data_IF_468696427095
#
_entry.id   IF_468696427095
#
_cell.length_a   1.000
_cell.length_b   1.000
_cell.length_c   1.000
_cell.angle_alpha   90.00
_cell.angle_beta   90.00
_cell.angle_gamma   90.00
#
_symmetry.space_group_name_H-M   'P 1'
#
loop_
_entity.id
_entity.type
_entity.pdbx_description
1 polymer ?
#
# COMPACT_ATOMS: atom_id res chain seq x y z
N UNK A 1 13.81 14.95 -8.32
CA UNK A 1 13.35 14.70 -7.45
C UNK A 1 14.00 13.83 -6.24
N UNK A 2 14.49 13.83 -4.76
CA UNK A 2 14.88 13.31 -4.16
C UNK A 2 14.33 11.93 -3.55
N UNK A 3 14.76 10.47 -3.46
CA UNK A 3 14.17 9.34 -3.07
C UNK A 3 13.49 9.86 -2.22
N UNK A 4 14.00 10.43 -1.06
CA UNK A 4 13.05 10.20 0.65
C UNK A 4 11.55 10.61 0.32
N UNK A 5 11.11 11.49 -0.67
CA UNK A 5 9.65 11.80 -0.68
C UNK A 5 8.77 10.74 -1.23
N UNK A 6 9.52 9.12 -1.63
CA UNK A 6 9.11 8.96 -2.58
C UNK A 6 8.50 7.49 -1.25
N UNK A 7 6.86 6.95 -1.60
CA UNK A 7 6.70 5.82 -0.83
C UNK A 7 7.61 4.78 -1.20
N UNK A 8 7.69 4.14 0.36
CA UNK A 8 8.67 2.96 0.20
C UNK A 8 7.77 1.71 -0.29
N UNK A 9 7.92 0.90 -1.23
CA UNK A 9 6.85 -0.27 -1.45
C UNK A 9 7.09 -1.35 -0.97
N UNK A 10 8.71 -1.72 -0.25
CA UNK A 10 8.38 -2.89 1.02
C UNK A 10 7.32 -2.38 1.71
N UNK A 11 7.52 -1.03 2.42
CA UNK A 11 7.00 -0.77 4.01
C UNK A 11 5.20 -0.40 3.70
N UNK A 12 5.01 -0.18 2.24
CA UNK A 12 3.58 0.11 2.24
C UNK A 12 3.04 -1.45 2.21
N UNK A 13 3.54 -2.06 1.26
CA UNK A 13 2.69 -3.23 1.29
C UNK A 13 2.43 -4.16 2.09
N UNK A 14 4.18 -4.46 3.47
CA UNK A 14 3.91 -4.70 4.66
C UNK A 14 3.10 -4.43 5.29
N UNK A 15 2.91 -2.95 5.58
CA UNK A 15 1.73 -1.96 6.06
C UNK A 15 0.03 -2.45 6.09
N UNK A 16 0.11 -2.62 4.66
CA UNK A 16 -1.30 -3.42 4.11
C UNK A 16 -1.86 -4.45 4.70
N UNK A 17 -3.59 -4.31 5.68
CA UNK A 17 -3.98 -5.88 5.88
C UNK A 17 -3.24 -6.14 7.44
N UNK A 18 -2.47 -5.62 7.91
CA UNK A 18 -1.24 -5.56 8.98
C UNK A 18 -0.11 -6.56 8.63
N UNK A 19 0.15 -6.16 7.29
CA UNK A 19 1.16 -7.03 7.04
C UNK A 19 0.73 -8.17 6.45
N UNK A 20 -1.02 -8.85 6.63
CA UNK A 20 -1.20 -10.28 6.12
C UNK A 20 -1.01 -9.99 4.30
N UNK A 21 -0.76 -9.17 4.39
CA UNK A 21 -1.21 -9.00 2.41
C UNK A 21 -0.44 -9.24 1.59
N UNK A 22 0.77 -9.07 2.40
CA UNK A 22 1.99 -9.79 1.36
C UNK A 22 2.30 -11.33 1.39
N UNK A 23 1.50 -11.60 3.11
CA UNK A 23 1.73 -12.90 2.73
C UNK A 23 0.51 -14.01 1.90
N UNK A 24 -0.77 -13.11 1.62
CA UNK A 24 -2.21 -13.61 0.63
C UNK A 24 -1.58 -13.60 -1.24
N UNK A 25 -0.08 -12.46 -1.30
CA UNK A 25 0.21 -12.40 -2.35
C UNK A 25 1.51 -13.06 -2.94
N UNK A 26 1.85 -13.87 -1.84
CA UNK A 26 2.86 -14.69 -2.20
C UNK A 26 1.96 -16.51 -2.12
N UNK A 27 1.10 -16.13 -1.50
CA UNK A 27 0.10 -17.63 -1.35
C UNK A 27 -0.57 -17.78 -3.27
N UNK A 28 -1.23 -16.69 -3.10
CA UNK A 28 -1.72 -16.26 -5.12
C UNK A 28 -1.01 -16.68 -5.91
N UNK A 29 0.63 -16.07 -5.86
CA UNK A 29 1.46 -16.26 -6.70
C UNK A 29 1.85 -18.07 -6.78
N UNK A 30 2.29 -18.28 -5.73
CA UNK A 30 2.62 -19.92 -5.75
C UNK A 30 1.79 -20.98 -6.02
N UNK A 31 0.21 -20.73 -5.65
CA UNK A 31 -0.67 -21.04 -6.26
C UNK A 31 -0.95 -20.92 -7.99
N UNK A 32 -1.23 -20.00 -8.47
CA UNK A 32 -1.44 -19.59 -9.81
C UNK A 32 -0.21 -20.39 -10.36
N UNK A 33 1.10 -20.39 -10.28
CA UNK A 33 2.63 -21.29 -10.90
C UNK A 33 2.38 -22.30 -11.17
N UNK A 34 1.73 -23.24 -9.59
CA UNK A 34 1.78 -24.21 -9.52
C UNK A 34 0.77 -24.50 -10.85
N UNK A 35 -0.44 -24.08 -10.53
CA UNK A 35 -1.77 -24.46 -11.23
C UNK A 35 -1.43 -24.46 -12.77
N UNK A 36 -0.18 -23.24 -13.43
CA UNK A 36 0.32 -23.18 -14.56
C UNK A 36 1.04 -24.63 -15.16
N UNK A 37 2.27 -24.90 -14.23
CA UNK A 37 2.81 -25.73 -14.69
C UNK A 37 1.96 -27.10 -14.60
N UNK A 38 1.05 -27.31 -13.69
CA UNK A 38 0.08 -28.47 -13.78
C UNK A 38 -0.55 -28.90 -15.02
N UNK A 39 -1.25 -27.52 -15.41
CA UNK A 39 -2.52 -27.81 -16.10
C UNK A 39 -1.96 -26.90 -17.82
N UNK A 40 -0.72 -26.88 -18.07
CA UNK A 40 -0.57 -26.16 -19.09
C UNK A 40 -1.23 -24.32 -19.58
N UNK A 41 -2.10 -24.32 -18.69
CA UNK A 41 -3.03 -23.17 -19.04
C UNK A 41 -2.31 -22.15 -18.54
N UNK A 42 -3.17 -20.45 -18.90
CA UNK A 42 -2.50 -19.66 -18.24
C UNK A 42 -2.83 -19.19 -16.77
N UNK A 43 -2.20 -18.88 -16.07
CA UNK A 43 -2.68 -18.25 -14.76
C UNK A 43 -2.77 -16.75 -14.61
N UNK A 44 -3.45 -16.03 -13.73
CA UNK A 44 -3.20 -14.73 -13.81
C UNK A 44 -3.70 -13.92 -12.53
N UNK A 45 -2.35 -13.24 -11.89
CA UNK A 45 -2.66 -12.40 -10.68
C UNK A 45 -2.54 -11.17 -10.79
N UNK A 46 -3.80 -10.76 -10.35
CA UNK A 46 -3.72 -8.90 -10.67
C UNK A 46 -3.88 -8.05 -9.13
N UNK A 47 -3.65 -6.83 -8.96
CA UNK A 47 -3.72 -6.43 -8.16
C UNK A 47 -3.70 -5.12 -8.39
N UNK A 48 -4.90 -4.14 -7.94
CA UNK A 48 -5.83 -3.49 -7.76
C UNK A 48 -5.59 -2.40 -6.57
N UNK A 49 -5.60 -1.18 -6.50
CA UNK A 49 -5.58 -0.41 -5.42
C UNK A 49 -6.22 1.08 -6.12
N UNK A 50 -7.13 0.94 -5.36
CA UNK A 50 -7.96 1.74 -5.14
C UNK A 50 -7.86 3.15 -4.12
N UNK A 51 -8.28 4.49 -4.50
CA UNK A 51 -7.17 5.07 -3.63
C UNK A 51 -8.58 6.20 -3.14
N UNK A 52 -9.20 6.94 -2.00
CA UNK A 52 -10.18 6.86 -1.73
C UNK A 52 -10.23 8.44 -0.61
N UNK A 53 -10.55 9.51 -0.85
CA UNK A 53 -10.22 10.48 0.24
C UNK A 53 -10.61 9.90 1.62
N UNK A 54 -10.26 10.09 2.68
CA UNK A 54 -10.87 9.92 3.67
C UNK A 54 -11.19 11.45 4.41
N UNK A 55 -12.43 11.38 4.52
CA UNK A 55 -13.24 12.98 4.78
C UNK A 55 -13.16 14.19 3.22
N UNK A 56 -14.30 14.88 3.84
CA UNK A 56 -14.40 15.76 3.14
C UNK A 56 -13.47 17.44 3.27
N UNK A 57 -13.04 17.66 4.54
CA UNK A 57 -11.61 18.41 4.24
C UNK A 57 -10.58 18.38 4.32
N UNK A 58 -10.21 19.49 3.60
CA UNK A 58 -8.65 19.40 2.97
C UNK A 58 -7.78 19.24 4.17
N UNK A 59 -7.84 19.41 5.46
CA UNK A 59 -6.87 19.23 6.31
C UNK A 59 -7.21 17.91 6.97
N UNK A 60 -7.63 16.76 6.28
CA UNK A 60 -7.98 15.86 6.83
C UNK A 60 -6.67 14.31 5.37
N UNK A 61 -5.33 14.89 5.88
CA UNK A 61 -4.39 14.64 4.66
C UNK A 61 -4.78 12.56 4.88
N UNK A 62 -5.60 11.96 4.79
CA UNK A 62 -5.57 10.68 4.65
C UNK A 62 -6.71 10.16 3.71
N UNK A 63 -6.23 8.73 3.35
CA UNK A 63 -6.62 8.14 2.09
C UNK A 63 -6.92 6.74 2.62
N UNK A 64 -8.22 6.33 2.20
CA UNK A 64 -8.56 5.17 2.52
C UNK A 64 -7.94 4.34 0.88
N UNK A 65 -7.15 3.06 1.23
CA UNK A 65 -6.47 2.21 0.17
C UNK A 65 -7.27 1.11 0.28
N UNK A 66 -8.18 1.03 -0.94
CA UNK A 66 -8.72 -0.73 -0.87
C UNK A 66 -7.92 -1.13 -1.84
N UNK A 67 -7.23 -2.60 -0.98
CA UNK A 67 -6.46 -3.20 -2.16
C UNK A 67 -7.14 -4.33 -2.37
N UNK A 68 -7.13 -4.99 -3.76
CA UNK A 68 -7.93 -5.97 -4.13
C UNK A 68 -6.95 -7.16 -5.25
N UNK A 69 -7.18 -8.22 -4.43
CA UNK A 69 -6.16 -8.86 -4.82
C UNK A 69 -7.15 -10.16 -5.78
N UNK A 70 -6.58 -10.35 -6.99
CA UNK A 70 -7.70 -11.42 -7.99
C UNK A 70 -6.58 -12.64 -8.18
N UNK A 71 -6.83 -13.82 -8.05
CA UNK A 71 -6.10 -14.45 -8.87
C UNK A 71 -6.75 -15.26 -10.03
N UNK A 72 -6.37 -15.87 -10.65
CA UNK A 72 -7.07 -17.34 -11.42
C UNK A 72 -5.97 -18.02 -11.89
N UNK A 73 -6.43 -19.54 -11.10
CA UNK A 73 -5.19 -20.49 -11.59
C UNK A 73 -6.70 -21.65 -12.31
N UNK A 74 -5.51 -22.18 -13.31
CA UNK A 74 -5.84 -23.03 -14.21
C UNK A 74 -6.31 -24.35 -13.26
N UNK A 75 -7.08 -25.37 -13.73
CA UNK A 75 -7.18 -26.44 -13.23
C UNK A 75 -7.55 -27.68 -14.35
N UNK A 76 -7.30 -28.54 -14.08
CA UNK A 76 -7.54 -29.69 -15.09
C UNK A 76 -9.17 -29.67 -15.84
N UNK A 77 -10.12 -29.23 -15.55
CA UNK A 77 -11.39 -29.12 -15.85
C UNK A 77 -11.80 -27.31 -16.04
N UNK A 78 -10.85 -26.54 -16.08
CA UNK A 78 -11.45 -25.05 -16.12
C UNK A 78 -10.55 -24.27 -15.16
N UNK A 79 -10.67 -23.60 -14.77
CA UNK A 79 -9.96 -22.44 -13.84
C UNK A 79 -10.52 -22.05 -12.68
N UNK A 80 -9.91 -22.37 -11.46
CA UNK A 80 -10.55 -21.29 -10.00
C UNK A 80 -10.11 -20.00 -10.27
N UNK A 81 -11.46 -19.19 -9.83
CA UNK A 81 -11.11 -17.44 -9.35
C UNK A 81 -10.96 -17.33 -8.01
N UNK A 82 -10.05 -16.60 -7.44
CA UNK A 82 -10.59 -16.00 -5.98
C UNK A 82 -10.14 -14.58 -5.86
N UNK A 83 -11.04 -13.42 -5.55
CA UNK A 83 -11.08 -12.20 -5.21
C UNK A 83 -10.90 -11.92 -3.56
N UNK A 84 -10.22 -11.23 -3.16
CA UNK A 84 -9.94 -10.93 -1.76
C UNK A 84 -10.12 -9.12 -1.77
N UNK A 85 -10.27 -8.39 -1.53
CA UNK A 85 -10.86 -6.93 -0.85
C UNK A 85 -10.55 -6.84 0.55
N UNK A 86 -9.76 -5.77 1.14
CA UNK A 86 -9.31 -5.55 1.67
C UNK A 86 -9.28 -3.83 1.75
N UNK A 87 -9.31 -2.91 2.77
CA UNK A 87 -9.13 -1.90 2.87
C UNK A 87 -8.16 -1.05 3.35
N UNK A 88 -7.36 0.09 4.13
CA UNK A 88 -6.18 0.50 4.78
C UNK A 88 -6.32 1.46 4.86
N UNK A 89 -6.28 2.24 5.96
CA UNK A 89 -6.48 3.78 5.85
C UNK A 89 -4.83 4.39 5.99
N UNK A 90 -4.76 5.27 5.15
CA UNK A 90 -3.18 5.65 5.39
C UNK A 90 -2.82 7.09 5.27
N UNK A 91 -1.79 7.92 5.48
CA UNK A 91 -1.56 9.05 5.38
C UNK A 91 -0.78 9.44 4.06
N UNK A 92 -1.26 10.82 4.00
CA UNK A 92 -0.50 11.62 2.75
C UNK A 92 0.61 12.24 3.13
N UNK A 93 1.83 12.19 3.22
CA UNK A 93 2.72 13.24 3.70
C UNK A 93 3.28 13.97 2.93
N UNK A 94 4.13 14.50 3.08
CA UNK A 94 5.05 15.91 2.35
C UNK A 94 5.71 15.31 0.86
N UNK A 95 5.18 15.99 -0.09
CA UNK A 95 5.16 14.77 -1.52
C UNK A 95 4.39 13.77 -1.93
N UNK A 96 3.17 13.45 -1.29
CA UNK A 96 2.70 12.26 -1.75
C UNK A 96 2.81 11.06 -1.25
N UNK A 97 4.13 11.05 -0.13
CA UNK A 97 4.35 9.70 0.16
C UNK A 97 3.85 8.80 1.40
N UNK A 98 3.09 8.06 1.33
CA UNK A 98 2.07 6.90 1.42
C UNK A 98 2.58 6.57 3.34
N UNK A 99 2.27 6.35 4.18
CA UNK A 99 2.85 5.04 5.67
C UNK A 99 1.08 5.30 6.39
N UNK A 100 1.60 4.45 7.74
CA UNK A 100 0.65 4.13 8.06
C UNK A 100 0.57 4.79 9.20
N UNK A 101 1.81 5.62 9.43
CA UNK A 101 2.17 6.79 10.31
C UNK A 101 2.43 7.93 10.38
N UNK A 102 1.47 8.88 10.63
CA UNK A 102 1.40 10.80 10.36
C UNK A 102 3.34 10.27 10.05
N UNK A 103 4.10 10.91 9.26
CA UNK A 103 5.17 11.72 8.94
C UNK A 103 5.33 13.02 10.75
N UNK A 104 6.26 12.62 11.43
CA UNK A 104 6.21 13.34 12.31
C UNK A 104 6.60 15.13 11.78
N UNK A 105 6.46 16.24 12.31
CA UNK A 105 6.35 17.45 11.39
C UNK A 105 7.94 17.76 11.75
N UNK A 106 8.60 17.39 12.19
CA UNK A 106 9.77 17.93 12.94
C UNK A 106 9.57 18.13 14.08
N UNK A 107 10.20 18.12 14.67
CA UNK A 107 10.66 18.41 16.33
C UNK A 107 10.19 20.14 16.41
N UNK A 108 9.29 20.72 17.08
CA UNK A 108 8.65 22.10 16.98
C UNK A 108 9.83 23.04 17.55
N UNK A 109 10.71 22.03 18.44
CA UNK A 109 11.58 22.78 19.59
C UNK A 109 13.51 21.83 19.12
N UNK A 110 14.56 22.74 18.53
CA UNK A 110 15.17 22.17 18.46
C UNK A 110 16.22 21.54 20.45
N UNK A 111 16.95 20.51 20.34
CA UNK A 111 17.09 19.94 21.80
C UNK A 111 17.98 20.66 22.38
N UNK A 112 17.85 22.19 22.54
CA UNK A 112 18.17 23.83 23.38
C UNK A 112 17.09 23.91 23.38
N UNK A 113 16.02 23.50 22.65
CA UNK A 113 14.47 24.48 23.37
C UNK A 113 14.28 25.86 22.58
N UNK A 114 14.87 26.10 21.03
CA UNK A 114 14.55 26.85 20.25
C UNK A 114 13.51 26.49 19.16
N UNK A 115 12.90 27.14 18.67
CA UNK A 115 11.68 26.47 17.55
C UNK A 115 12.26 26.18 16.40
N UNK A 116 12.17 24.83 15.98
CA UNK A 116 13.00 24.28 14.99
C UNK A 116 12.07 25.16 13.62
N UNK A 117 13.59 25.83 13.15
CA UNK A 117 13.66 26.84 11.55
C UNK A 117 13.49 26.30 10.95
N UNK A 118 12.80 24.86 10.48
CA UNK A 118 12.08 23.68 9.19
C UNK A 118 10.85 24.21 9.39
N UNK A 119 10.23 24.76 10.27
CA UNK A 119 8.57 25.49 10.13
C UNK A 119 8.85 26.83 9.18
N UNK A 120 9.65 27.23 9.01
CA UNK A 120 10.06 28.77 8.29
C UNK A 120 9.72 28.89 7.12
N UNK A 121 9.55 28.01 6.56
CA UNK A 121 8.93 27.81 4.62
C UNK A 121 7.77 27.68 4.13
N UNK A 122 7.40 29.12 4.54
CA UNK A 122 5.80 29.68 4.24
C UNK A 122 6.40 30.73 3.31
N UNK A 123 5.46 31.04 1.86
CA UNK A 123 4.60 32.52 2.11
C UNK A 123 3.58 32.36 2.23
#
# INVERSE_FOLDING_TARGET
MSNDRMTNVPDFLGELDAGVFINKIAGALNTAALGVLNNGSKGKVVLTFDIDRMGNSIEEKRVMIKHKLQYITPTPRGKVSEEDTTETPMFVNRGGKLTILQEDQGNLFTLGGDPDAKLRTGP
#
